data_IF_142620900759
#
_entry.id   IF_142620900759
#
_cell.length_a   1.000
_cell.length_b   1.000
_cell.length_c   1.000
_cell.angle_alpha   90.00
_cell.angle_beta   90.00
_cell.angle_gamma   90.00
#
_symmetry.space_group_name_H-M   'P 1'
#
loop_
_entity.id
_entity.type
_entity.pdbx_description
1 polymer ?
#
# COMPACT_ATOMS: atom_id res chain seq x y z
N UNK A 1 -24.85 -19.55 20.28
CA UNK A 1 -24.33 -18.79 20.54
C UNK A 1 -22.71 -18.68 20.03
N UNK A 2 -22.41 -18.11 19.20
CA UNK A 2 -20.63 -18.36 18.91
C UNK A 2 -20.14 -17.15 19.63
N UNK A 3 -19.41 -17.85 20.44
CA UNK A 3 -18.35 -17.12 21.25
C UNK A 3 -17.25 -16.47 21.04
N UNK A 4 -17.42 -15.14 20.45
CA UNK A 4 -16.36 -14.47 19.62
C UNK A 4 -15.39 -13.97 20.39
N UNK A 5 -13.77 -13.90 20.62
CA UNK A 5 -12.82 -13.39 21.23
C UNK A 5 -13.38 -12.16 21.55
N UNK A 6 -13.55 -11.22 22.38
CA UNK A 6 -13.57 -9.86 22.25
C UNK A 6 -12.08 -9.05 21.87
N UNK A 7 -12.53 -8.35 21.01
CA UNK A 7 -11.08 -7.93 20.04
C UNK A 7 -10.66 -6.82 21.26
N UNK A 8 -9.57 -7.05 21.44
CA UNK A 8 -8.62 -5.78 21.99
C UNK A 8 -8.65 -4.26 21.01
N UNK A 9 -9.43 -2.93 22.06
CA UNK A 9 -9.31 -1.89 21.05
C UNK A 9 -7.91 -1.33 20.56
N UNK A 10 -7.88 -0.73 19.69
CA UNK A 10 -6.77 -0.19 19.06
C UNK A 10 -6.54 1.42 19.39
N UNK A 11 -5.76 1.63 20.03
CA UNK A 11 -5.58 3.16 20.74
C UNK A 11 -3.82 3.56 20.78
N UNK A 12 -3.39 4.73 21.20
CA UNK A 12 -1.84 5.35 20.81
C UNK A 12 -0.67 4.00 21.58
N UNK A 13 -1.19 2.99 22.93
CA UNK A 13 -0.44 2.56 23.34
C UNK A 13 -0.25 1.07 22.17
N UNK A 14 -1.60 0.49 21.75
CA UNK A 14 -1.28 -0.30 20.95
C UNK A 14 -0.26 0.11 19.61
N UNK A 15 -0.68 1.19 19.09
CA UNK A 15 0.31 1.41 17.95
C UNK A 15 1.35 1.68 17.98
N UNK A 16 1.69 2.20 19.37
CA UNK A 16 3.52 2.27 19.99
C UNK A 16 4.01 0.71 19.71
N UNK A 17 3.25 0.07 20.68
CA UNK A 17 3.46 -1.59 20.45
C UNK A 17 3.60 -2.21 19.27
N UNK A 18 2.73 -1.81 18.61
CA UNK A 18 3.27 -2.32 16.74
C UNK A 18 3.97 -1.91 16.33
N UNK A 19 4.72 -0.60 16.58
CA UNK A 19 6.17 0.19 15.75
C UNK A 19 7.03 -0.58 16.78
N UNK A 20 6.95 -0.99 18.02
CA UNK A 20 7.87 -1.45 18.67
C UNK A 20 8.05 -2.98 18.30
N UNK A 21 7.25 -3.84 17.92
CA UNK A 21 7.13 -5.33 17.37
C UNK A 21 7.41 -5.21 15.92
N UNK A 22 7.36 -4.60 14.89
CA UNK A 22 7.91 -4.27 14.00
C UNK A 22 9.69 -4.11 13.93
N UNK A 23 9.64 -3.44 14.62
CA UNK A 23 11.23 -3.22 15.22
C UNK A 23 11.73 -4.28 15.80
N UNK A 24 11.27 -5.13 16.32
CA UNK A 24 11.78 -6.83 17.38
C UNK A 24 12.30 -7.29 16.16
N UNK A 25 11.42 -7.15 15.20
CA UNK A 25 11.71 -8.51 14.08
C UNK A 25 12.77 -8.03 12.71
N UNK A 26 12.31 -6.49 12.64
CA UNK A 26 13.36 -6.40 11.15
C UNK A 26 14.49 -4.59 11.92
N UNK A 27 15.83 -5.25 12.00
CA UNK A 27 16.31 -3.61 11.99
C UNK A 27 15.91 -3.13 11.09
N UNK A 28 16.72 -1.65 11.38
CA UNK A 28 16.13 -0.60 10.68
C UNK A 28 17.23 -0.80 8.98
N UNK A 29 18.15 -1.67 8.94
CA UNK A 29 18.35 -2.08 7.51
C UNK A 29 17.51 -2.61 6.57
N UNK A 30 16.63 -3.05 6.91
CA UNK A 30 15.37 -4.34 6.26
C UNK A 30 14.93 -3.45 6.37
N UNK A 31 14.34 -2.33 6.67
CA UNK A 31 12.88 -1.51 6.30
C UNK A 31 13.39 -0.20 5.50
N UNK A 32 12.14 0.01 5.13
CA UNK A 32 11.94 1.51 4.87
C UNK A 32 11.22 1.90 5.65
N UNK A 33 11.42 3.18 6.19
CA UNK A 33 10.15 3.60 6.78
C UNK A 33 10.12 5.22 6.48
N UNK A 34 8.91 5.77 7.09
CA UNK A 34 8.74 7.49 6.61
C UNK A 34 10.00 8.09 7.08
N UNK A 35 10.79 7.97 7.86
CA UNK A 35 12.22 8.96 8.10
C UNK A 35 13.27 8.39 6.63
N UNK A 36 13.28 7.53 6.18
CA UNK A 36 14.28 7.00 5.57
C UNK A 36 13.95 7.57 4.09
N UNK A 37 12.70 7.90 3.86
CA UNK A 37 11.85 8.32 2.78
C UNK A 37 11.69 9.95 2.67
N UNK A 38 11.60 10.40 3.97
CA UNK A 38 11.74 11.67 4.17
C UNK A 38 12.98 12.48 3.81
N UNK A 39 13.92 11.54 4.54
CA UNK A 39 15.54 12.33 4.95
C UNK A 39 15.84 13.37 5.51
N UNK A 40 16.01 14.50 5.13
CA UNK A 40 16.31 15.78 5.85
C UNK A 40 15.29 16.36 4.90
N UNK A 41 14.26 16.54 4.59
CA UNK A 41 12.96 17.38 3.70
C UNK A 41 12.25 17.57 4.86
N UNK A 42 11.41 18.50 4.64
CA UNK A 42 10.38 19.05 5.94
C UNK A 42 9.23 18.40 5.75
N UNK A 43 8.75 17.44 4.75
CA UNK A 43 7.58 16.70 4.75
C UNK A 43 7.59 15.70 3.94
N UNK A 44 6.90 14.36 4.14
CA UNK A 44 7.35 13.17 3.55
C UNK A 44 6.90 13.76 1.84
N UNK A 45 5.58 13.89 1.89
CA UNK A 45 5.26 14.69 0.64
C UNK A 45 5.93 15.50 -0.01
N UNK A 46 6.74 16.34 0.72
CA UNK A 46 7.85 17.23 -0.08
C UNK A 46 8.96 15.88 -0.78
N UNK A 47 9.62 15.38 0.16
CA UNK A 47 10.73 13.99 -0.46
C UNK A 47 10.13 13.52 -1.49
N UNK A 48 8.57 12.67 -1.44
CA UNK A 48 8.27 12.14 -2.94
C UNK A 48 8.40 13.16 -4.00
N UNK A 49 7.92 14.15 -3.45
CA UNK A 49 7.40 15.30 -5.22
C UNK A 49 8.68 15.62 -5.66
N UNK A 50 9.95 15.26 -4.93
CA UNK A 50 11.64 16.04 -5.00
C UNK A 50 12.35 14.74 -5.80
N UNK A 51 12.60 13.99 -4.44
CA UNK A 51 13.47 12.35 -4.70
C UNK A 51 12.92 11.25 -5.33
N UNK A 52 11.20 11.11 -4.83
CA UNK A 52 10.71 9.87 -5.01
C UNK A 52 10.81 9.03 -4.13
N UNK A 53 10.62 7.33 -4.13
CA UNK A 53 10.77 6.25 -4.00
C UNK A 53 11.65 5.65 -4.20
N UNK A 54 12.77 5.32 -3.30
CA UNK A 54 13.83 4.04 -3.86
C UNK A 54 13.68 3.49 -5.13
N UNK A 55 14.43 2.79 -5.84
CA UNK A 55 14.76 1.71 -6.84
C UNK A 55 13.93 0.36 -6.49
N UNK A 56 13.31 -0.06 -7.22
CA UNK A 56 13.50 -1.81 -6.69
C UNK A 56 14.32 -2.99 -6.66
N UNK A 57 15.44 -1.98 -7.38
CA UNK A 57 17.18 -2.54 -7.12
C UNK A 57 17.58 -2.14 -5.19
N UNK A 58 17.81 -0.76 -5.02
CA UNK A 58 17.86 -0.23 -3.98
C UNK A 58 16.58 -0.50 -2.43
N UNK A 59 15.54 -1.08 -2.97
CA UNK A 59 14.59 -1.62 -2.00
C UNK A 59 14.71 -3.13 -1.86
N UNK A 60 15.61 -3.59 -2.22
CA UNK A 60 15.78 -5.66 -2.45
C UNK A 60 16.15 -5.70 -1.01
N UNK A 61 15.39 -6.82 -0.39
CA UNK A 61 15.28 -7.26 0.60
C UNK A 61 14.58 -6.34 1.98
N UNK A 62 14.59 -5.42 1.76
CA UNK A 62 13.48 -4.39 2.55
C UNK A 62 12.15 -4.67 2.55
N UNK A 63 11.56 -4.48 4.07
CA UNK A 63 9.41 -4.09 3.91
C UNK A 63 9.45 -2.98 4.17
N UNK A 64 8.13 -3.00 3.52
CA UNK A 64 7.65 -1.52 3.76
C UNK A 64 6.51 -1.80 4.87
N UNK A 65 5.85 -1.12 6.01
CA UNK A 65 4.27 -1.69 6.19
C UNK A 65 3.85 0.10 6.25
N UNK A 66 2.49 0.01 6.54
CA UNK A 66 1.63 0.70 6.17
C UNK A 66 0.15 0.56 6.52
N UNK A 67 -0.18 1.08 7.70
CA UNK A 67 -1.88 1.03 8.15
C UNK A 67 -3.00 1.21 7.07
N UNK A 68 -3.42 0.09 6.76
CA UNK A 68 -4.91 0.34 5.83
C UNK A 68 -5.90 0.57 6.35
N UNK A 69 -5.81 1.52 7.99
CA UNK A 69 -6.52 2.29 8.43
C UNK A 69 -6.82 3.42 7.90
N UNK A 70 -7.99 4.32 7.93
CA UNK A 70 -8.17 6.08 8.23
C UNK A 70 -8.73 6.17 9.67
N UNK A 71 -9.16 7.71 9.26
CA UNK A 71 -9.84 7.85 10.79
C UNK A 71 -9.09 8.00 11.75
N UNK A 72 -9.86 7.38 13.39
CA UNK A 72 -9.27 7.43 14.43
C UNK A 72 -8.12 6.81 14.40
N UNK A 73 -8.03 5.99 14.16
CA UNK A 73 -6.65 5.06 14.10
C UNK A 73 -5.77 6.06 13.74
N UNK A 74 -5.74 6.33 11.92
CA UNK A 74 -4.99 7.54 11.62
C UNK A 74 -4.65 8.81 12.39
N UNK A 75 -5.63 9.16 12.53
CA UNK A 75 -5.39 10.11 13.50
C UNK A 75 -4.33 10.33 14.74
N UNK A 76 -4.31 8.91 15.46
CA UNK A 76 -4.24 8.87 16.75
C UNK A 76 -2.95 8.53 16.30
N UNK A 77 -2.42 7.81 15.43
CA UNK A 77 -0.97 7.11 14.85
C UNK A 77 -0.07 8.31 14.43
N UNK A 78 -0.68 9.30 13.60
CA UNK A 78 -0.05 10.96 13.63
C UNK A 78 -0.06 12.15 15.02
N UNK A 79 -0.63 11.45 16.21
CA UNK A 79 -0.59 12.63 17.39
C UNK A 79 0.84 12.16 17.91
N UNK A 80 1.44 13.33 18.06
CA UNK A 80 2.72 13.66 18.20
C UNK A 80 3.72 13.99 17.21
N UNK A 81 3.27 13.03 16.09
CA UNK A 81 4.44 13.05 14.90
C UNK A 81 3.73 13.39 13.87
N UNK A 82 3.27 14.20 13.49
CA UNK A 82 2.40 14.47 12.21
C UNK A 82 3.40 14.68 10.60
N UNK A 83 4.59 14.42 10.69
CA UNK A 83 5.33 13.63 9.47
C UNK A 83 5.79 12.26 9.42
N UNK A 84 5.01 11.46 10.49
CA UNK A 84 5.29 10.19 10.90
C UNK A 84 7.13 9.71 11.18
N UNK A 85 7.54 11.14 12.09
CA UNK A 85 8.90 11.45 12.65
C UNK A 85 8.76 9.99 13.67
N UNK A 86 9.93 8.95 13.42
CA UNK A 86 9.89 7.70 14.24
C UNK A 86 9.40 6.61 14.29
N UNK A 87 7.82 7.04 13.15
CA UNK A 87 7.26 5.75 12.89
C UNK A 87 7.26 4.69 12.28
N UNK A 88 7.39 3.42 12.63
CA UNK A 88 7.40 2.11 11.68
C UNK A 88 7.00 2.30 10.27
N UNK A 89 5.53 2.42 10.47
CA UNK A 89 4.94 2.18 9.30
C UNK A 89 4.25 3.73 8.32
N UNK A 90 4.35 3.53 7.41
CA UNK A 90 3.02 4.60 6.57
C UNK A 90 1.87 4.28 7.08
N UNK A 91 0.99 5.37 7.01
CA UNK A 91 -0.50 5.74 6.68
C UNK A 91 -1.26 5.24 5.58
N UNK A 92 -2.30 4.72 5.40
CA UNK A 92 -3.37 5.03 4.27
C UNK A 92 -3.80 6.52 3.77
N UNK A 93 -3.07 7.65 3.66
CA UNK A 93 -2.83 9.26 3.65
C UNK A 93 -4.91 9.42 3.14
N UNK A 94 -5.35 10.18 3.91
CA UNK A 94 -6.50 10.71 3.74
C UNK A 94 -6.76 11.70 2.71
N UNK A 95 -6.73 12.52 2.71
CA UNK A 95 -6.70 13.93 2.14
C UNK A 95 -5.34 14.64 1.30
N UNK A 96 -5.61 15.07 0.53
CA UNK A 96 -5.06 16.16 -0.48
C UNK A 96 -4.35 17.18 0.10
N UNK A 97 -2.84 17.32 0.37
CA UNK A 97 -2.35 18.27 1.41
C UNK A 97 -1.73 17.59 2.68
N UNK A 98 -2.34 16.12 2.94
CA UNK A 98 -1.91 16.03 4.82
C UNK A 98 -0.29 15.54 4.18
N UNK A 99 0.68 16.27 5.29
CA UNK A 99 1.81 16.19 5.28
C UNK A 99 2.50 14.58 5.35
N UNK A 100 1.85 13.43 5.93
CA UNK A 100 2.06 12.48 5.76
C UNK A 100 2.02 11.56 4.76
N UNK A 101 1.29 12.02 3.36
CA UNK A 101 1.03 11.77 2.30
C UNK A 101 2.04 10.80 1.84
N UNK A 102 2.04 9.18 1.72
CA UNK A 102 3.09 8.94 0.59
C UNK A 102 2.47 7.48 0.07
N UNK A 103 1.37 6.77 0.87
CA UNK A 103 0.65 5.57 0.46
C UNK A 103 -0.58 5.77 0.57
N UNK A 104 -1.36 5.65 -0.59
CA UNK A 104 -2.73 6.04 -0.23
C UNK A 104 -3.68 4.71 -0.72
N UNK A 105 -4.88 4.97 -0.10
CA UNK A 105 -5.54 3.64 0.02
C UNK A 105 -7.20 4.46 -0.88
N UNK A 106 -7.32 4.24 -2.53
CA UNK A 106 -8.30 4.57 -3.65
C UNK A 106 -8.51 2.95 -3.61
N UNK A 107 -9.76 2.49 -2.93
CA UNK A 107 -10.65 1.50 -2.62
C UNK A 107 -11.29 1.28 -3.94
N UNK A 108 -11.90 2.47 -4.71
CA UNK A 108 -12.89 1.95 -5.90
C UNK A 108 -11.45 2.48 -7.03
N UNK A 109 -11.19 1.24 -7.81
CA UNK A 109 -10.76 1.26 -9.18
C UNK A 109 -11.17 2.43 -10.34
N UNK A 110 -12.13 2.76 -10.01
CA UNK A 110 -13.43 3.62 -10.91
C UNK A 110 -13.14 4.88 -10.68
N UNK A 111 -12.18 5.71 -9.75
CA UNK A 111 -12.45 6.75 -9.43
C UNK A 111 -10.52 7.12 -10.03
N UNK A 112 -10.43 7.02 -11.49
CA UNK A 112 -9.63 7.18 -12.71
C UNK A 112 -8.59 8.50 -12.11
N UNK A 113 -9.34 9.59 -11.91
CA UNK A 113 -8.97 10.74 -12.17
C UNK A 113 -7.99 11.03 -10.56
N UNK A 114 -8.16 10.40 -9.64
CA UNK A 114 -7.61 10.67 -7.83
C UNK A 114 -7.04 9.51 -8.14
N UNK A 115 -6.81 8.62 -8.39
CA UNK A 115 -5.67 7.28 -8.48
C UNK A 115 -4.41 8.20 -10.06
N UNK A 116 -4.90 8.53 -10.97
CA UNK A 116 -3.77 9.08 -11.68
C UNK A 116 -3.23 10.35 -11.25
N UNK A 117 -4.21 11.66 -10.58
CA UNK A 117 -3.70 12.63 -9.44
C UNK A 117 -2.52 11.80 -8.42
N UNK A 118 -2.75 10.91 -7.91
CA UNK A 118 -1.96 10.43 -6.78
C UNK A 118 -0.20 9.84 -7.07
N UNK A 119 -0.83 9.24 -9.07
CA UNK A 119 0.55 8.64 -9.11
C UNK A 119 1.38 9.71 -9.66
N UNK A 120 0.92 10.97 -10.52
CA UNK A 120 1.50 11.88 -10.78
C UNK A 120 2.10 12.65 -9.85
N UNK A 121 1.53 12.74 -8.84
CA UNK A 121 2.16 13.21 -7.06
C UNK A 121 3.49 12.39 -7.14
N UNK A 122 3.47 11.33 -7.30
CA UNK A 122 4.78 10.14 -6.80
C UNK A 122 4.34 9.00 -5.93
N UNK A 123 2.83 9.46 -5.58
CA UNK A 123 2.58 8.49 -4.25
C UNK A 123 2.13 6.88 -5.34
N UNK A 124 2.39 5.99 -3.81
CA UNK A 124 2.17 4.40 -4.13
C UNK A 124 0.65 4.76 -3.74
N UNK A 125 -0.13 4.29 -4.77
CA UNK A 125 -1.45 3.68 -4.73
C UNK A 125 -1.99 2.26 -4.60
N UNK A 126 -2.66 2.25 -3.68
CA UNK A 126 -3.47 0.79 -3.49
C UNK A 126 -4.62 0.79 -3.76
N UNK A 127 -5.02 -0.07 -4.81
CA UNK A 127 -6.83 0.14 -5.21
C UNK A 127 -7.00 -1.33 -4.77
N UNK A 128 -8.27 -2.25 -5.04
CA UNK A 128 -8.92 -2.93 -5.29
C UNK A 128 -9.48 -3.74 -6.32
N UNK A 129 -9.00 -4.84 -6.46
CA UNK A 129 -9.73 -5.95 -7.68
C UNK A 129 -11.21 -6.68 -7.73
N UNK A 130 -11.42 -6.49 -5.96
CA UNK A 130 -12.98 -7.20 -5.38
C UNK A 130 -13.23 -6.64 -4.68
N UNK A 131 -14.33 -6.51 -4.15
CA UNK A 131 -15.02 -6.04 -2.76
C UNK A 131 -16.03 -7.16 -2.14
N UNK A 132 -16.17 -7.20 -0.57
CA UNK A 132 -17.33 -7.93 -0.38
C UNK A 132 -17.85 -8.81 -0.91
N UNK A 133 -17.03 -10.18 -1.67
CA UNK A 133 -17.46 -11.04 -2.25
C UNK A 133 -18.30 -11.38 -3.42
N UNK A 134 -18.04 -9.71 -3.32
CA UNK A 134 -19.77 -9.67 -4.67
C UNK A 134 -19.07 -10.27 -6.34
N UNK A 135 -18.39 -9.73 -6.12
CA UNK A 135 -17.83 -10.15 -8.19
C UNK A 135 -17.27 -11.74 -8.18
N UNK A 136 -16.59 -12.03 -7.16
CA UNK A 136 -16.28 -13.80 -7.30
C UNK A 136 -17.31 -14.57 -7.82
N UNK A 137 -18.62 -14.77 -7.23
CA UNK A 137 -19.28 -15.57 -7.38
C UNK A 137 -20.21 -15.41 -8.91
N UNK A 138 -20.24 -14.18 -9.99
CA UNK A 138 -20.63 -14.42 -10.76
C UNK A 138 -19.59 -14.36 -11.74
N UNK A 139 -18.01 -14.32 -11.10
CA UNK A 139 -16.90 -14.25 -12.30
C UNK A 139 -17.14 -12.87 -12.31
N UNK A 140 -17.71 -11.75 -12.51
CA UNK A 140 -17.73 -10.44 -12.85
C UNK A 140 -16.01 -9.99 -12.80
N UNK A 141 -15.24 -9.80 -13.63
CA UNK A 141 -14.15 -9.49 -13.85
C UNK A 141 -13.76 -7.89 -13.62
N UNK A 142 -14.71 -6.89 -14.45
CA UNK A 142 -15.23 -5.63 -14.53
C UNK A 142 -14.06 -4.97 -13.35
N UNK A 143 -14.13 -5.07 -11.96
CA UNK A 143 -13.77 -4.26 -11.22
C UNK A 143 -12.04 -4.36 -10.99
N UNK A 144 -11.90 -6.07 -11.56
CA UNK A 144 -10.64 -6.05 -11.70
C UNK A 144 -9.74 -5.44 -12.66
N UNK A 145 -10.72 -5.75 -14.37
CA UNK A 145 -9.35 -4.64 -15.14
C UNK A 145 -9.68 -3.62 -15.12
N UNK A 146 -10.67 -2.49 -14.44
CA UNK A 146 -10.44 -1.71 -14.06
C UNK A 146 -9.14 -1.63 -12.97
N UNK A 147 -8.91 -2.44 -12.19
CA UNK A 147 -7.33 -1.89 -10.64
C UNK A 147 -6.75 -2.29 -11.68
N UNK A 148 -6.25 -3.00 -12.96
CA UNK A 148 -5.04 -4.04 -13.24
C UNK A 148 -4.69 -2.61 -14.33
N UNK A 149 -5.67 -1.95 -14.91
CA UNK A 149 -5.54 -0.92 -15.85
C UNK A 149 -4.82 0.53 -15.04
N UNK A 150 -5.77 0.98 -14.09
CA UNK A 150 -5.76 2.09 -13.39
C UNK A 150 -4.30 3.01 -12.64
N UNK A 151 -3.06 1.75 -13.49
CA UNK A 151 -1.47 2.56 -12.90
C UNK A 151 -1.61 2.00 -11.31
N UNK A 152 -2.22 1.62 -10.74
CA UNK A 152 -1.94 1.46 -9.18
C UNK A 152 -1.38 0.74 -8.55
N UNK A 153 -0.04 1.18 -8.36
CA UNK A 153 0.95 -0.18 -7.82
C UNK A 153 0.71 -0.94 -7.01
N UNK A 154 -0.03 -1.36 -6.44
CA UNK A 154 -0.97 -2.15 -4.94
C UNK A 154 -1.99 -2.57 -5.21
N UNK A 155 -2.47 -4.25 -5.61
CA UNK A 155 -4.18 -4.21 -6.10
C UNK A 155 -4.20 -4.79 -5.02
N UNK A 156 -4.91 -5.03 -4.11
CA UNK A 156 -5.79 -6.13 -3.50
C UNK A 156 -6.68 -6.76 -4.00
N UNK A 157 -6.92 -7.94 -3.15
CA UNK A 157 -7.77 -9.29 -3.72
C UNK A 157 -8.16 -10.18 -2.42
N UNK A 158 -9.22 -10.89 -2.33
CA UNK A 158 -9.43 -12.44 -1.71
C UNK A 158 -8.93 -13.23 -2.29
N UNK A 159 -8.80 -13.44 -4.12
CA UNK A 159 -8.95 -14.17 -4.78
C UNK A 159 -7.75 -14.38 -5.70
N UNK A 160 -6.30 -14.15 -4.95
CA UNK A 160 -5.19 -14.17 -5.23
C UNK A 160 -4.93 -15.49 -6.49
N UNK A 161 -4.09 -15.80 -7.11
CA UNK A 161 -3.66 -17.02 -7.86
C UNK A 161 -3.75 -18.39 -7.08
N UNK A 162 -3.48 -18.48 -6.22
CA UNK A 162 -3.61 -19.60 -5.02
C UNK A 162 -4.90 -19.88 -4.33
N UNK A 163 -5.55 -19.17 -4.50
CA UNK A 163 -7.27 -19.34 -4.11
C UNK A 163 -8.24 -18.63 -5.14
N UNK A 164 -8.19 -19.17 -6.13
CA UNK A 164 -9.58 -19.07 -7.28
C UNK A 164 -10.62 -19.88 -6.88
N UNK A 165 -11.60 -18.51 -7.12
CA UNK A 165 -13.03 -18.91 -6.81
C UNK A 165 -13.76 -20.20 -7.51
N UNK A 166 -14.72 -20.99 -7.03
CA UNK A 166 -15.40 -21.84 -7.12
C UNK A 166 -16.33 -21.27 -8.79
N UNK A 167 -16.27 -20.21 -9.29
CA UNK A 167 -16.69 -19.90 -10.70
C UNK A 167 -15.59 -19.13 -11.67
N UNK A 168 -14.40 -19.54 -11.24
CA UNK A 168 -13.07 -19.55 -12.14
C UNK A 168 -12.39 -18.27 -11.59
N UNK A 169 -13.36 -17.32 -11.30
CA UNK A 169 -12.75 -15.86 -10.76
C UNK A 169 -11.39 -15.96 -10.02
N UNK A 170 -10.48 -15.27 -10.43
CA UNK A 170 -9.26 -15.03 -9.83
C UNK A 170 -8.50 -13.73 -10.57
N UNK A 171 -8.01 -12.94 -9.72
CA UNK A 171 -6.72 -12.01 -9.84
C UNK A 171 -5.10 -12.44 -9.51
N UNK A 172 -5.03 -11.87 -10.93
CA UNK A 172 -3.40 -11.92 -11.04
C UNK A 172 -3.18 -11.65 -12.62
N UNK A 173 -1.32 -12.15 -12.64
CA UNK A 173 -0.99 -11.94 -14.37
C UNK A 173 -0.81 -13.29 -14.59
N UNK A 174 -1.71 -14.04 -14.46
CA UNK A 174 -0.86 -15.82 -14.98
C UNK A 174 -0.72 -16.57 -13.70
N UNK A 175 -0.01 -17.81 -14.61
CA UNK A 175 0.76 -18.75 -13.93
C UNK A 175 2.29 -17.75 -13.58
N UNK A 176 2.90 -16.98 -12.16
CA UNK A 176 4.07 -16.92 -11.95
C UNK A 176 3.75 -15.98 -11.23
N UNK A 177 5.25 -15.25 -10.77
CA UNK A 177 4.67 -13.99 -9.66
C UNK A 177 3.81 -13.03 -9.62
N UNK A 178 3.26 -12.37 -8.90
CA UNK A 178 1.91 -11.67 -8.24
C UNK A 178 2.70 -9.80 -8.62
N UNK A 179 4.00 -10.42 -9.36
CA UNK A 179 3.93 -8.93 -10.07
C UNK A 179 4.30 -8.35 -11.55
N UNK A 180 4.15 -7.59 -12.15
CA UNK A 180 4.48 -6.93 -13.44
C UNK A 180 4.69 -5.90 -13.48
N UNK A 181 5.59 -5.19 -14.28
CA UNK A 181 5.62 -3.98 -14.98
C UNK A 181 4.36 -2.75 -14.94
N UNK A 182 4.24 -2.11 -14.20
CA UNK A 182 2.97 -1.32 -14.55
C UNK A 182 3.36 0.01 -15.74
N UNK A 183 2.61 -0.28 -16.85
CA UNK A 183 2.59 0.05 -18.30
C UNK A 183 1.66 1.66 -18.07
N UNK A 184 1.41 1.75 -16.83
CA UNK A 184 0.67 3.58 -17.31
C UNK A 184 1.47 4.34 -16.56
N UNK A 185 3.11 4.12 -15.50
CA UNK A 185 3.93 4.50 -14.91
C UNK A 185 5.29 4.49 -15.53
N UNK A 186 5.35 3.43 -16.59
CA UNK A 186 6.76 2.62 -16.89
C UNK A 186 6.56 2.96 -18.24
N UNK A 187 7.19 3.55 -19.36
CA UNK A 187 7.48 3.54 -21.05
C UNK A 187 7.95 1.81 -21.00
N UNK A 188 8.81 1.22 -20.67
CA UNK A 188 9.30 0.61 -20.63
C UNK A 188 9.63 -0.67 -19.37
N UNK A 189 9.60 -2.03 -19.22
CA UNK A 189 10.07 -2.70 -18.18
C UNK A 189 11.47 -2.75 -18.38
N UNK A 190 11.90 -2.85 -16.97
CA UNK A 190 13.26 -3.77 -16.74
C UNK A 190 13.42 -4.85 -17.51
N UNK A 191 14.63 -5.30 -18.74
CA UNK A 191 14.66 -6.34 -19.22
C UNK A 191 15.70 -7.18 -18.35
N UNK A 192 16.46 -6.58 -17.86
CA UNK A 192 17.48 -7.17 -16.99
C UNK A 192 16.61 -7.67 -15.53
N UNK A 193 16.61 -9.34 -15.22
CA UNK A 193 16.56 -10.08 -14.17
C UNK A 193 17.02 -8.74 -13.06
N UNK A 194 16.43 -8.83 -12.13
CA UNK A 194 16.96 -8.12 -10.97
C UNK A 194 18.05 -9.50 -10.17
N UNK A 195 18.97 -9.78 -10.69
CA UNK A 195 20.07 -10.56 -10.21
C UNK A 195 20.83 -10.07 -8.63
N UNK A 196 19.90 -10.09 -7.48
CA UNK A 196 20.86 -9.61 -5.87
C UNK A 196 20.38 -10.70 -5.31
#
# INVERSE_FOLDING_TARGET
PLDFTATLPIGATELDALDAEIRSVFDEEHLITPDTIRGDHPTLAEAIATDGWPTVGESRGKVVFFLDNGGSVHDTYLAGSPNLQGRAAFTSAADPGDPDRAIVKLNDPFETSEIADAIAEGLIVRTRADADLEQAPSNDVTMREAALTSGAQIVSTDFPATKVAASGYVVGFGTGLQVRCNAVVVTACPTTPVTG
#
